data_IF_406111446323
#
_entry.id   IF_406111446323
#
_cell.length_a   1.000
_cell.length_b   1.000
_cell.length_c   1.000
_cell.angle_alpha   90.00
_cell.angle_beta   90.00
_cell.angle_gamma   90.00
#
_symmetry.space_group_name_H-M   'P 1'
#
loop_
_entity.id
_entity.type
_entity.pdbx_description
1 polymer ?
#
# COMPACT_ATOMS: atom_id res chain seq x y z
N UNK A 1 -27.70 46.76 -107.90
CA UNK A 1 -26.59 45.56 -109.08
C UNK A 1 -25.51 47.05 -108.78
N UNK A 2 -24.56 46.01 -108.21
CA UNK A 2 -22.77 46.53 -108.64
C UNK A 2 -22.99 47.85 -107.55
N UNK A 3 -23.03 47.75 -105.99
CA UNK A 3 -21.21 48.19 -105.27
C UNK A 3 -21.04 47.02 -104.18
N UNK A 4 -21.16 45.79 -104.35
CA UNK A 4 -21.18 45.76 -103.16
C UNK A 4 -19.67 44.83 -103.01
N UNK A 5 -18.86 44.79 -103.77
CA UNK A 5 -17.29 44.42 -103.76
C UNK A 5 -16.42 44.94 -103.74
N UNK A 6 -16.39 46.25 -102.73
CA UNK A 6 -14.79 46.48 -102.71
C UNK A 6 -15.13 46.56 -100.83
N UNK A 7 -15.40 45.77 -100.17
CA UNK A 7 -15.53 46.00 -98.53
C UNK A 7 -14.76 43.86 -98.06
N UNK A 8 -15.42 43.20 -99.14
CA UNK A 8 -14.99 42.09 -98.95
C UNK A 8 -13.27 41.60 -98.69
N UNK A 9 -12.82 42.65 -99.88
CA UNK A 9 -11.14 41.85 -99.73
C UNK A 9 -9.66 43.34 -98.63
N UNK A 10 -10.37 43.77 -98.04
CA UNK A 10 -9.82 44.11 -96.41
C UNK A 10 -10.12 43.71 -95.76
N UNK A 11 -11.44 42.82 -95.16
CA UNK A 11 -11.39 42.29 -94.30
C UNK A 11 -10.91 40.39 -94.06
N UNK A 12 -10.40 39.82 -95.16
CA UNK A 12 -9.64 38.75 -95.05
C UNK A 12 -7.85 39.14 -95.43
N UNK A 13 -7.52 40.04 -95.01
CA UNK A 13 -5.72 40.89 -95.21
C UNK A 13 -5.94 40.45 -93.62
N UNK A 14 -6.58 41.14 -92.37
CA UNK A 14 -6.48 40.63 -91.24
C UNK A 14 -6.73 39.85 -90.57
N UNK A 15 -7.49 38.56 -91.11
CA UNK A 15 -7.84 37.21 -90.45
C UNK A 15 -6.42 36.19 -91.41
N UNK A 16 -5.55 36.41 -91.94
CA UNK A 16 -4.35 35.36 -92.44
C UNK A 16 -3.30 35.92 -91.75
N UNK A 17 -3.39 36.64 -90.78
CA UNK A 17 -1.75 36.77 -90.13
C UNK A 17 -2.11 36.63 -88.68
N UNK A 18 -2.67 35.45 -88.18
CA UNK A 18 -2.62 34.94 -86.71
C UNK A 18 -2.83 33.24 -86.79
N UNK A 19 -2.16 32.66 -88.32
CA UNK A 19 -2.57 31.29 -88.14
C UNK A 19 -0.93 30.76 -88.95
N UNK A 20 0.26 31.98 -89.14
CA UNK A 20 1.61 31.43 -89.41
C UNK A 20 2.40 31.32 -88.39
N UNK A 21 2.43 31.27 -87.12
CA UNK A 21 3.51 31.19 -86.05
C UNK A 21 2.94 29.92 -84.64
N UNK A 22 1.95 29.02 -84.82
CA UNK A 22 1.50 27.95 -84.33
C UNK A 22 1.48 26.32 -84.87
N UNK A 23 2.39 26.15 -86.29
CA UNK A 23 2.30 25.20 -86.36
C UNK A 23 4.07 24.25 -86.56
N UNK A 24 5.01 25.83 -86.35
CA UNK A 24 6.39 25.25 -86.53
C UNK A 24 7.23 25.82 -85.59
N UNK A 25 7.10 26.09 -84.12
CA UNK A 25 7.93 25.12 -83.26
C UNK A 25 7.51 24.14 -82.77
N UNK A 26 7.65 23.35 -83.44
CA UNK A 26 7.85 21.74 -83.78
C UNK A 26 9.32 21.92 -83.84
N UNK A 27 9.87 20.79 -82.71
CA UNK A 27 11.43 20.64 -82.69
C UNK A 27 12.96 21.61 -81.98
N UNK A 28 12.76 21.78 -80.90
CA UNK A 28 13.56 21.36 -79.94
C UNK A 28 13.45 22.73 -78.38
N UNK A 29 12.05 22.36 -77.83
CA UNK A 29 12.63 23.21 -76.48
C UNK A 29 11.56 21.35 -75.73
N UNK A 30 11.47 20.46 -76.32
CA UNK A 30 11.34 19.21 -75.61
C UNK A 30 12.27 19.06 -74.16
N UNK A 31 10.73 19.94 -73.16
CA UNK A 31 11.55 20.06 -71.63
C UNK A 31 10.79 20.79 -71.10
N UNK A 32 9.18 21.35 -71.15
CA UNK A 32 8.24 21.48 -69.87
C UNK A 32 7.57 19.93 -69.87
N UNK A 33 8.69 18.93 -68.98
CA UNK A 33 8.04 18.03 -68.14
C UNK A 33 7.01 18.36 -67.44
N UNK A 34 6.14 18.50 -68.00
CA UNK A 34 4.65 17.92 -67.25
C UNK A 34 5.08 16.42 -67.10
N UNK A 35 5.58 16.55 -65.67
CA UNK A 35 5.75 15.52 -65.34
C UNK A 35 4.40 14.90 -64.87
N UNK A 36 4.04 13.77 -65.64
CA UNK A 36 2.96 12.90 -65.95
C UNK A 36 3.54 12.27 -64.74
N UNK A 37 2.86 13.10 -63.07
CA UNK A 37 2.93 11.96 -61.76
C UNK A 37 1.98 11.37 -62.20
N UNK A 38 2.18 9.54 -62.42
CA UNK A 38 1.58 8.15 -62.57
C UNK A 38 1.39 7.84 -61.21
N UNK A 39 -0.15 8.93 -60.33
CA UNK A 39 -0.42 8.89 -59.35
C UNK A 39 -1.05 7.37 -58.74
N UNK A 40 -0.71 6.70 -57.72
CA UNK A 40 -1.34 5.93 -57.48
C UNK A 40 -2.46 6.11 -56.74
N UNK A 41 -3.85 5.62 -56.69
CA UNK A 41 -4.38 5.71 -55.43
C UNK A 41 -4.79 4.34 -54.49
N UNK A 42 -5.03 4.79 -53.18
CA UNK A 42 -5.31 3.24 -52.47
C UNK A 42 -5.91 3.68 -51.25
N UNK A 43 -6.65 2.82 -50.77
CA UNK A 43 -7.83 2.42 -50.04
C UNK A 43 -6.81 2.58 -48.77
N UNK A 44 -7.18 3.56 -48.01
CA UNK A 44 -7.01 4.18 -46.25
C UNK A 44 -7.48 3.43 -45.39
N UNK A 45 -7.91 2.56 -44.44
CA UNK A 45 -9.02 2.78 -43.50
C UNK A 45 -8.04 3.39 -41.65
N UNK A 46 -8.52 4.47 -41.57
CA UNK A 46 -8.33 4.86 -40.35
C UNK A 46 -9.30 4.74 -39.56
N UNK A 47 -9.09 4.02 -37.95
CA UNK A 47 -9.62 3.75 -36.72
C UNK A 47 -11.66 3.70 -37.80
N UNK A 48 -11.93 2.70 -38.58
CA UNK A 48 -12.55 2.30 -39.24
C UNK A 48 -13.27 3.37 -40.43
N UNK A 49 -12.56 4.58 -40.33
CA UNK A 49 -13.12 5.87 -41.29
C UNK A 49 -12.38 5.36 -42.87
N UNK A 50 -13.08 5.18 -44.04
CA UNK A 50 -12.31 4.85 -45.19
C UNK A 50 -11.50 6.18 -45.79
N UNK A 51 -11.06 6.23 -46.41
CA UNK A 51 -10.50 7.38 -47.19
C UNK A 51 -9.58 6.70 -48.89
N UNK A 52 -9.25 7.96 -49.39
CA UNK A 52 -8.73 7.11 -51.11
C UNK A 52 -7.57 8.67 -50.46
N UNK A 53 -6.47 7.73 -50.98
CA UNK A 53 -5.51 8.71 -50.52
C UNK A 53 -4.19 8.53 -51.79
N UNK A 54 -3.82 9.58 -52.41
CA UNK A 54 -2.95 9.73 -53.34
C UNK A 54 -1.70 10.00 -53.52
N UNK A 55 -0.40 8.98 -54.29
CA UNK A 55 0.53 8.90 -53.95
C UNK A 55 1.10 8.76 -55.27
N UNK A 56 2.33 9.03 -55.37
CA UNK A 56 3.44 8.65 -56.35
C UNK A 56 4.15 7.18 -56.07
N UNK A 57 3.57 6.08 -57.44
CA UNK A 57 3.83 5.01 -57.67
C UNK A 57 5.12 3.91 -56.75
N UNK A 58 6.30 5.24 -56.68
CA UNK A 58 7.70 4.63 -56.24
C UNK A 58 7.76 4.86 -54.74
N UNK A 59 6.72 5.84 -54.18
CA UNK A 59 7.02 6.42 -52.69
C UNK A 59 6.38 4.97 -52.08
N UNK A 60 6.91 5.52 -50.75
CA UNK A 60 6.48 4.26 -49.73
C UNK A 60 4.94 4.80 -48.96
N UNK A 61 5.04 3.81 -48.37
CA UNK A 61 3.05 4.16 -47.75
C UNK A 61 3.46 4.65 -46.48
N UNK A 62 4.17 5.02 -46.03
CA UNK A 62 4.64 5.83 -44.49
C UNK A 62 4.38 7.56 -45.14
N UNK A 63 5.41 7.61 -46.18
CA UNK A 63 5.37 9.06 -47.00
C UNK A 63 4.37 8.85 -47.46
N UNK A 64 3.16 8.18 -48.00
CA UNK A 64 1.82 9.01 -48.51
C UNK A 64 0.51 9.34 -47.01
N UNK A 65 0.85 8.31 -46.61
CA UNK A 65 0.24 8.89 -45.14
C UNK A 65 0.89 10.30 -44.60
N UNK A 66 2.07 10.20 -44.36
CA UNK A 66 2.27 11.82 -43.96
C UNK A 66 1.79 12.67 -44.96
N UNK A 67 2.33 12.45 -46.26
CA UNK A 67 2.11 13.39 -46.77
C UNK A 67 0.38 14.10 -47.37
N UNK A 68 -0.42 12.68 -46.82
CA UNK A 68 -1.72 13.46 -46.48
C UNK A 68 -2.30 13.53 -45.23
N UNK A 69 -1.31 13.98 -44.39
CA UNK A 69 -1.58 14.45 -42.54
C UNK A 69 -2.02 13.06 -41.68
N UNK A 70 -1.84 11.76 -42.10
CA UNK A 70 -1.77 10.58 -41.08
C UNK A 70 -0.20 10.81 -40.56
N UNK A 71 -0.28 11.21 -39.52
CA UNK A 71 0.81 11.10 -38.96
C UNK A 71 1.27 9.51 -37.95
N UNK A 72 1.59 8.70 -38.60
CA UNK A 72 1.85 7.48 -37.53
C UNK A 72 2.95 7.78 -36.21
N UNK A 73 2.40 7.54 -34.90
CA UNK A 73 2.86 7.80 -34.23
C UNK A 73 3.39 6.09 -33.96
N UNK A 74 3.68 5.62 -32.59
CA UNK A 74 4.22 4.51 -32.01
C UNK A 74 2.57 4.06 -31.40
N UNK A 75 1.85 4.73 -31.27
CA UNK A 75 0.08 4.41 -30.79
C UNK A 75 -0.36 3.48 -32.39
N UNK A 76 -0.14 3.66 -33.46
CA UNK A 76 -0.84 3.23 -34.63
C UNK A 76 -0.15 2.00 -34.67
N UNK A 77 -1.24 1.06 -35.28
CA UNK A 77 -0.41 -0.17 -36.29
C UNK A 77 -0.72 -0.46 -37.57
N UNK A 78 0.09 -1.13 -38.49
CA UNK A 78 -0.02 -0.77 -39.98
C UNK A 78 -0.07 -2.14 -40.42
N UNK A 79 -1.35 -2.64 -41.15
CA UNK A 79 -1.11 -3.88 -41.85
C UNK A 79 -0.52 -4.26 -42.69
N UNK A 80 0.90 -3.04 -43.25
CA UNK A 80 1.36 -3.48 -44.18
C UNK A 80 2.77 -2.91 -43.72
N UNK A 81 4.12 -3.41 -44.25
CA UNK A 81 5.02 -2.30 -44.48
C UNK A 81 5.25 -1.14 -44.96
N UNK A 82 5.57 0.30 -43.55
CA UNK A 82 5.37 1.45 -44.05
C UNK A 82 6.48 1.89 -45.26
N UNK A 83 7.39 1.08 -45.46
CA UNK A 83 8.23 0.91 -46.38
C UNK A 83 8.12 0.30 -47.80
N UNK A 84 7.06 -0.48 -47.62
CA UNK A 84 6.74 -0.79 -49.03
C UNK A 84 6.26 0.18 -49.83
N UNK A 85 6.84 -0.27 -50.97
CA UNK A 85 6.31 1.06 -52.14
C UNK A 85 5.02 0.63 -52.78
N UNK A 86 4.32 2.11 -53.28
CA UNK A 86 2.80 2.24 -53.09
C UNK A 86 2.33 0.95 -53.99
N UNK A 87 3.43 0.97 -55.25
CA UNK A 87 2.89 0.59 -56.88
C UNK A 87 2.60 -1.28 -56.16
N UNK A 88 3.15 -2.03 -55.02
CA UNK A 88 2.53 -3.31 -54.72
C UNK A 88 1.11 -3.41 -53.74
N UNK A 89 0.83 -2.18 -52.99
CA UNK A 89 -0.13 -1.66 -51.97
C UNK A 89 -1.31 -1.24 -52.66
N UNK A 90 -2.69 -2.27 -52.37
CA UNK A 90 -3.91 -1.62 -52.64
C UNK A 90 -4.61 -0.90 -51.36
N UNK A 91 -4.25 -1.35 -50.33
CA UNK A 91 -5.39 -1.60 -49.08
C UNK A 91 -4.15 -1.11 -47.83
N UNK A 92 -4.31 0.03 -46.72
CA UNK A 92 -3.85 -0.17 -45.89
C UNK A 92 -5.15 -0.02 -44.65
N UNK A 93 -4.63 -0.60 -43.76
CA UNK A 93 -5.78 -0.25 -42.07
C UNK A 93 -4.35 0.28 -41.24
N UNK A 94 -5.27 1.04 -40.59
CA UNK A 94 -3.67 2.17 -39.81
C UNK A 94 -5.02 1.91 -38.67
N UNK A 95 -4.86 1.35 -37.16
CA UNK A 95 -5.52 1.48 -36.42
C UNK A 95 -4.79 1.82 -35.08
N UNK A 96 -4.98 2.57 -34.36
CA UNK A 96 -4.95 2.59 -32.74
C UNK A 96 -4.93 1.87 -32.00
N UNK A 97 -3.29 1.17 -31.67
CA UNK A 97 -3.37 0.45 -30.73
C UNK A 97 -3.79 0.90 -29.22
N UNK A 98 -4.83 -0.03 -28.56
CA UNK A 98 -4.73 0.18 -27.27
C UNK A 98 -3.72 0.31 -26.47
N UNK A 99 -3.84 1.33 -25.32
CA UNK A 99 -3.28 1.75 -24.56
C UNK A 99 -3.54 2.40 -23.28
N UNK A 100 -2.95 2.07 -22.36
CA UNK A 100 -3.17 1.86 -20.80
C UNK A 100 -2.44 2.23 -20.09
N UNK A 101 -2.60 1.50 -18.37
CA UNK A 101 -1.90 1.30 -17.24
C UNK A 101 -2.11 -0.14 -17.08
N UNK A 102 -0.86 -1.18 -17.19
CA UNK A 102 -1.07 -2.09 -16.10
C UNK A 102 -0.80 -2.63 -15.02
N UNK A 103 -1.34 -2.45 -13.96
CA UNK A 103 -0.99 -2.82 -12.36
C UNK A 103 -0.78 -4.23 -12.35
N UNK A 104 0.33 -4.74 -11.88
CA UNK A 104 0.26 -5.86 -10.67
C UNK A 104 1.45 -6.41 -9.91
N UNK A 105 1.58 -7.24 -9.10
CA UNK A 105 2.68 -7.42 -8.00
C UNK A 105 3.23 -5.91 -7.75
N UNK A 106 2.80 -5.02 -7.50
CA UNK A 106 3.30 -4.00 -7.30
C UNK A 106 4.34 -2.76 -8.17
N UNK A 107 4.35 -3.34 -9.39
CA UNK A 107 4.55 -2.90 -10.61
C UNK A 107 3.11 -2.18 -11.73
N UNK A 108 4.11 -1.46 -12.09
CA UNK A 108 2.77 -0.26 -13.01
C UNK A 108 3.56 -0.23 -14.16
N UNK A 109 3.33 -0.70 -15.13
CA UNK A 109 3.76 -0.68 -16.50
C UNK A 109 2.87 -0.07 -17.67
N UNK A 110 3.14 1.15 -18.43
CA UNK A 110 2.31 1.74 -19.61
C UNK A 110 2.31 0.67 -20.70
N UNK A 111 1.25 -0.05 -20.87
CA UNK A 111 1.06 -0.78 -22.41
C UNK A 111 0.88 -0.14 -23.58
N UNK A 112 0.81 -0.78 -25.00
CA UNK A 112 0.70 -0.48 -26.60
C UNK A 112 0.75 -1.58 -26.83
N UNK A 113 -0.32 -1.53 -27.19
CA UNK A 113 -0.88 -3.31 -27.53
C UNK A 113 -1.89 -3.15 -28.88
N UNK A 114 -1.80 -4.35 -29.25
CA UNK A 114 -2.92 -4.88 -30.27
C UNK A 114 -3.47 -5.57 -29.70
N UNK A 115 -3.49 -6.33 -28.64
CA UNK A 115 -4.14 -6.94 -28.06
C UNK A 115 -5.48 -6.72 -27.53
N UNK A 116 -6.90 -7.65 -28.04
CA UNK A 116 -8.16 -7.03 -28.04
C UNK A 116 -8.71 -7.13 -26.76
N UNK A 117 -8.31 -7.81 -25.87
CA UNK A 117 -8.77 -7.72 -24.72
C UNK A 117 -7.15 -8.37 -23.13
N UNK A 118 -8.59 -7.85 -22.05
CA UNK A 118 -7.35 -7.80 -21.06
C UNK A 118 -6.78 -9.19 -20.90
N UNK A 119 -7.64 -10.17 -20.78
CA UNK A 119 -6.98 -11.94 -20.99
C UNK A 119 -6.19 -11.60 -21.78
N UNK A 120 -5.66 -11.29 -23.29
CA UNK A 120 -4.72 -11.47 -24.44
C UNK A 120 -3.54 -10.59 -23.53
N UNK A 121 -3.75 -9.26 -23.52
CA UNK A 121 -2.62 -7.86 -22.30
C UNK A 121 -2.17 -8.73 -21.51
N UNK A 122 -2.80 -9.90 -20.41
CA UNK A 122 -2.27 -10.53 -19.43
C UNK A 122 -1.14 -11.49 -20.12
N UNK A 123 -1.91 -12.03 -21.01
CA UNK A 123 -0.93 -13.50 -21.68
C UNK A 123 0.13 -12.64 -22.78
N UNK A 124 0.50 -11.61 -22.87
CA UNK A 124 1.35 -10.71 -23.33
C UNK A 124 2.41 -10.41 -22.48
N UNK A 125 2.30 -9.97 -21.54
CA UNK A 125 3.16 -9.33 -20.23
C UNK A 125 3.57 -10.77 -19.40
N UNK A 126 2.85 -12.10 -19.59
CA UNK A 126 3.13 -12.96 -18.89
C UNK A 126 2.47 -12.88 -17.72
N UNK A 127 1.80 -12.34 -17.27
CA UNK A 127 0.66 -12.61 -16.00
C UNK A 127 -0.28 -13.63 -15.47
N UNK A 128 0.63 -14.58 -15.30
CA UNK A 128 -0.34 -15.57 -14.68
C UNK A 128 -1.12 -15.30 -13.66
N UNK A 129 -2.94 -15.28 -13.37
CA UNK A 129 -3.42 -15.60 -12.34
C UNK A 129 -3.73 -16.71 -11.94
N UNK A 130 -3.44 -16.74 -10.55
CA UNK A 130 -3.95 -17.90 -9.62
C UNK A 130 -5.53 -17.98 -9.28
N UNK A 131 -5.81 -19.16 -8.62
CA UNK A 131 -7.38 -19.37 -8.76
C UNK A 131 -8.01 -18.30 -7.98
N UNK A 132 -7.54 -18.00 -7.27
CA UNK A 132 -8.61 -16.22 -6.32
C UNK A 132 -8.33 -15.15 -6.99
N UNK A 133 -7.29 -15.08 -7.54
CA UNK A 133 -6.88 -13.45 -8.44
C UNK A 133 -7.79 -13.60 -9.30
N UNK A 134 -8.19 -11.79 -9.02
CA UNK A 134 -9.00 -11.10 -9.83
C UNK A 134 -7.76 -9.93 -10.57
N UNK A 135 -8.79 -9.80 -11.86
CA UNK A 135 -8.35 -8.18 -12.36
C UNK A 135 -9.50 -7.07 -12.49
N UNK A 136 -9.36 -6.27 -12.46
CA UNK A 136 -10.17 -5.21 -12.94
C UNK A 136 -9.27 -4.19 -13.93
N UNK A 137 -10.24 -4.02 -15.29
CA UNK A 137 -11.50 -4.88 -15.70
C UNK A 137 -11.34 -6.43 -15.75
N UNK A 138 -12.57 -7.30 -15.98
CA UNK A 138 -12.60 -8.60 -15.92
C UNK A 138 -11.81 -8.67 -17.31
N UNK A 139 -11.02 -9.82 -17.23
CA UNK A 139 -10.62 -10.41 -18.22
C UNK A 139 -10.93 -10.56 -19.81
N UNK A 140 -12.21 -10.39 -19.81
CA UNK A 140 -13.09 -10.43 -21.03
C UNK A 140 -13.41 -9.20 -21.72
N UNK A 141 -13.00 -7.97 -21.04
CA UNK A 141 -13.38 -6.45 -21.18
C UNK A 141 -12.37 -6.29 -22.86
N UNK A 142 -13.30 -5.90 -23.30
CA UNK A 142 -12.45 -5.04 -24.54
C UNK A 142 -11.31 -4.10 -24.69
N UNK A 143 -10.13 -3.74 -24.89
CA UNK A 143 -9.11 -3.18 -24.58
C UNK A 143 -9.24 -1.36 -24.84
N UNK A 144 -10.05 -1.78 -26.51
CA UNK A 144 -10.00 -0.21 -26.93
C UNK A 144 -10.11 1.59 -25.81
N UNK A 145 -11.23 0.72 -25.12
CA UNK A 145 -11.61 1.96 -24.24
C UNK A 145 -10.88 1.62 -22.72
N UNK A 146 -9.74 1.24 -22.31
CA UNK A 146 -9.42 0.92 -21.34
C UNK A 146 -8.15 1.51 -20.81
N UNK A 147 -8.63 2.53 -20.01
CA UNK A 147 -7.38 3.36 -19.59
C UNK A 147 -6.22 2.64 -18.74
N UNK A 148 -6.53 1.69 -18.10
CA UNK A 148 -6.21 1.34 -16.49
C UNK A 148 -6.75 -0.41 -16.73
N UNK A 149 -5.53 -1.06 -16.14
CA UNK A 149 -6.03 -2.47 -15.79
C UNK A 149 -4.92 -2.65 -14.41
N UNK A 150 -5.92 -3.52 -13.86
CA UNK A 150 -5.05 -3.66 -12.25
C UNK A 150 -5.22 -5.34 -12.04
N UNK A 151 -4.74 -6.08 -11.68
CA UNK A 151 -4.03 -7.30 -10.89
C UNK A 151 -4.26 -7.14 -9.34
N UNK A 152 -5.49 -8.48 -9.16
CA UNK A 152 -5.15 -8.41 -7.59
C UNK A 152 -5.07 -9.59 -6.87
N UNK A 153 -4.13 -9.62 -6.45
CA UNK A 153 -3.10 -10.79 -5.92
C UNK A 153 -4.25 -11.21 -4.36
N UNK A 154 -4.80 -12.89 -4.34
CA UNK A 154 -5.62 -13.15 -3.57
C UNK A 154 -5.28 -14.32 -2.92
N UNK A 155 -4.98 -14.07 -1.69
CA UNK A 155 -4.39 -15.17 -1.02
C UNK A 155 -5.80 -15.23 0.39
N UNK A 156 -5.43 -16.42 0.31
CA UNK A 156 -6.06 -17.16 1.94
C UNK A 156 -5.31 -18.20 2.76
N UNK A 157 -5.02 -17.48 3.99
CA UNK A 157 -4.27 -18.18 4.68
C UNK A 157 -5.31 -18.66 6.44
N UNK A 158 -4.74 -19.56 6.73
CA UNK A 158 -5.51 -20.38 7.89
C UNK A 158 -4.52 -19.87 9.10
N UNK A 159 -4.72 -19.69 10.22
CA UNK A 159 -3.75 -18.97 10.97
C UNK A 159 -4.19 -19.87 12.81
N UNK A 160 -3.63 -21.11 12.75
CA UNK A 160 -4.16 -21.67 14.23
C UNK A 160 -3.53 -20.72 15.44
N UNK A 161 -4.27 -20.69 16.78
CA UNK A 161 -3.71 -19.49 17.88
C UNK A 161 -4.24 -20.26 18.93
N UNK A 162 -3.67 -20.10 20.01
CA UNK A 162 -3.94 -20.34 21.50
C UNK A 162 -4.45 -19.51 22.15
N UNK A 163 -5.60 -19.23 22.74
CA UNK A 163 -6.08 -18.49 23.31
C UNK A 163 -6.05 -19.03 25.72
N UNK A 164 -6.14 -18.33 26.20
CA UNK A 164 -5.82 -18.40 27.48
C UNK A 164 -7.42 -17.80 27.97
N UNK A 165 -8.09 -19.06 28.65
CA UNK A 165 -9.44 -18.67 29.35
C UNK A 165 -9.32 -18.25 30.43
N UNK A 166 -9.28 -17.28 31.22
CA UNK A 166 -9.30 -17.39 32.42
C UNK A 166 -9.99 -17.42 33.36
N UNK A 167 -9.77 -18.57 34.63
CA UNK A 167 -10.58 -19.02 35.96
C UNK A 167 -11.15 -17.91 36.73
N UNK A 168 -12.94 -18.09 36.36
CA UNK A 168 -13.57 -17.25 37.59
C UNK A 168 -13.47 -17.69 38.80
N UNK A 169 -13.74 -16.51 39.56
CA UNK A 169 -13.42 -16.91 41.35
C UNK A 169 -14.83 -16.70 41.58
N UNK A 170 -14.70 -17.79 42.38
CA UNK A 170 -16.28 -18.45 43.13
C UNK A 170 -16.09 -18.18 44.58
N UNK A 171 -16.82 -17.07 45.22
CA UNK A 171 -16.89 -16.75 46.49
C UNK A 171 -18.21 -18.09 47.07
N UNK A 172 -17.87 -18.58 48.24
CA UNK A 172 -18.80 -19.36 49.33
C UNK A 172 -18.37 -19.08 50.60
N UNK A 173 -20.08 -18.19 51.17
CA UNK A 173 -20.02 -18.51 52.43
C UNK A 173 -19.49 -19.42 53.38
N UNK A 174 -18.64 -18.80 54.63
CA UNK A 174 -18.05 -20.21 55.37
C UNK A 174 -18.71 -19.34 57.18
N UNK A 175 -19.53 -20.01 57.28
CA UNK A 175 -20.49 -19.85 58.94
C UNK A 175 -19.11 -19.76 59.66
N UNK A 176 -18.19 -20.63 59.86
CA UNK A 176 -17.14 -21.37 60.64
C UNK A 176 -16.04 -20.26 60.69
N UNK A 177 -15.79 -19.37 59.85
CA UNK A 177 -14.90 -18.38 59.68
C UNK A 177 -15.34 -17.08 60.03
N UNK A 178 -14.69 -16.04 60.72
CA UNK A 178 -14.80 -15.28 61.20
C UNK A 178 -15.40 -14.27 59.93
N UNK A 179 -16.21 -13.37 60.39
CA UNK A 179 -16.33 -11.72 59.48
C UNK A 179 -15.46 -11.27 59.27
N UNK A 180 -15.23 -10.98 57.53
CA UNK A 180 -13.93 -10.09 57.59
C UNK A 180 -12.87 -10.98 56.92
N UNK A 181 -12.78 -12.43 57.21
CA UNK A 181 -11.62 -13.56 57.17
C UNK A 181 -11.69 -13.94 55.90
N UNK A 182 -10.77 -14.07 54.68
CA UNK A 182 -10.92 -15.00 53.84
C UNK A 182 -10.42 -16.24 53.50
N UNK A 183 -10.43 -17.35 53.00
CA UNK A 183 -9.71 -18.67 53.00
C UNK A 183 -9.74 -19.15 51.59
N UNK A 184 -8.65 -18.76 50.89
CA UNK A 184 -8.99 -19.83 49.38
C UNK A 184 -8.81 -21.21 48.96
N UNK A 185 -10.08 -21.97 48.75
CA UNK A 185 -9.69 -23.67 49.23
C UNK A 185 -9.62 -24.46 48.15
N UNK A 186 -9.86 -23.84 46.76
CA UNK A 186 -9.71 -24.25 45.32
C UNK A 186 -8.39 -23.30 44.75
N UNK A 187 -8.01 -23.19 44.29
CA UNK A 187 -6.86 -22.66 43.23
C UNK A 187 -7.20 -22.65 42.09
N UNK A 188 -7.54 -21.18 41.46
CA UNK A 188 -7.94 -21.20 40.00
C UNK A 188 -6.72 -21.43 39.33
N UNK A 189 -7.62 -22.51 37.80
CA UNK A 189 -6.01 -22.94 36.69
C UNK A 189 -7.07 -22.39 35.62
N UNK A 190 -6.06 -21.09 34.68
CA UNK A 190 -6.37 -20.99 33.50
C UNK A 190 -7.21 -21.87 32.48
N UNK A 191 -7.55 -22.31 31.78
CA UNK A 191 -7.98 -23.30 30.97
C UNK A 191 -7.89 -22.33 29.12
N UNK A 192 -7.64 -23.33 27.96
CA UNK A 192 -6.99 -23.07 27.09
C UNK A 192 -7.78 -23.52 25.82
N UNK A 193 -8.33 -22.66 24.92
CA UNK A 193 -8.88 -22.97 23.59
C UNK A 193 -8.14 -22.89 22.64
N UNK A 194 -8.19 -23.96 21.26
CA UNK A 194 -8.03 -23.75 20.29
C UNK A 194 -8.73 -23.11 19.37
N UNK A 195 -8.23 -22.20 18.58
CA UNK A 195 -8.69 -21.07 17.40
C UNK A 195 -8.51 -21.42 16.10
N UNK A 196 -8.59 -21.21 15.47
CA UNK A 196 -8.37 -21.18 13.54
C UNK A 196 -9.01 -19.82 13.15
N UNK A 197 -8.40 -19.08 12.64
CA UNK A 197 -8.70 -17.92 11.97
C UNK A 197 -8.62 -17.91 10.52
N UNK A 198 -9.47 -17.92 9.73
CA UNK A 198 -9.16 -17.52 7.96
C UNK A 198 -9.12 -16.03 7.66
N UNK A 199 -7.80 -15.95 6.97
CA UNK A 199 -7.53 -14.69 6.56
C UNK A 199 -7.55 -14.74 5.32
N UNK A 200 -8.26 -13.31 4.43
CA UNK A 200 -8.13 -12.95 3.07
C UNK A 200 -7.01 -11.84 3.02
N UNK A 201 -6.19 -11.97 2.08
CA UNK A 201 -5.46 -11.00 1.67
C UNK A 201 -5.39 -10.48 0.27
N UNK A 202 -5.54 -8.93 -0.21
CA UNK A 202 -5.49 -8.60 -1.35
C UNK A 202 -4.83 -7.73 -1.16
N UNK A 203 -3.49 -8.37 -2.80
CA UNK A 203 -2.42 -7.29 -2.95
C UNK A 203 -1.37 -7.25 -1.68
N UNK A 204 -1.44 -8.58 -0.53
CA UNK A 204 -0.49 -8.34 0.32
C UNK A 204 -1.91 -7.90 1.79
N UNK A 205 -2.76 -7.32 1.48
CA UNK A 205 -2.96 -6.20 2.76
C UNK A 205 -4.67 -7.07 2.85
N UNK A 206 -4.70 -7.02 4.59
CA UNK A 206 -5.80 -8.13 4.90
C UNK A 206 -6.97 -7.39 4.62
N UNK A 207 -7.81 -8.23 3.99
CA UNK A 207 -9.28 -7.35 3.38
C UNK A 207 -10.23 -8.14 4.69
N UNK A 208 -9.88 -9.28 4.89
CA UNK A 208 -11.20 -10.49 5.69
C UNK A 208 -10.26 -11.12 6.42
N UNK A 209 -11.20 -11.02 8.21
CA UNK A 209 -10.27 -11.97 9.04
C UNK A 209 -11.81 -13.04 9.49
N UNK A 210 -12.02 -14.01 9.77
CA UNK A 210 -13.16 -15.10 10.55
C UNK A 210 -12.59 -16.10 11.04
N UNK A 211 -12.64 -16.27 12.21
CA UNK A 211 -12.87 -17.02 13.27
C UNK A 211 -14.06 -18.49 12.72
N UNK A 212 -12.93 -19.75 12.04
CA UNK A 212 -13.36 -20.78 11.81
C UNK A 212 -13.64 -21.85 12.39
N UNK A 213 -12.76 -21.86 13.06
CA UNK A 213 -13.08 -23.31 14.91
C UNK A 213 -12.67 -22.11 15.99
N UNK A 214 -13.31 -22.85 16.75
CA UNK A 214 -13.43 -22.66 18.21
C UNK A 214 -13.41 -23.41 18.78
N UNK A 215 -12.51 -24.39 19.95
CA UNK A 215 -12.69 -25.22 20.75
C UNK A 215 -12.02 -25.38 22.12
N UNK A 216 -12.72 -25.53 22.96
CA UNK A 216 -11.93 -25.36 24.23
C UNK A 216 -10.56 -27.23 24.99
N UNK A 217 -9.70 -26.34 24.64
CA UNK A 217 -8.83 -27.50 24.62
C UNK A 217 -8.72 -27.99 26.19
N UNK A 218 -8.65 -27.06 26.95
CA UNK A 218 -8.97 -27.16 28.73
C UNK A 218 -9.62 -26.80 29.36
N UNK A 219 -10.88 -27.01 29.96
CA UNK A 219 -11.51 -26.00 30.57
C UNK A 219 -10.85 -25.57 31.85
N UNK A 220 -11.18 -24.28 32.41
CA UNK A 220 -10.70 -23.16 33.04
C UNK A 220 -11.08 -23.85 34.35
N UNK A 221 -10.18 -23.85 35.80
CA UNK A 221 -10.37 -24.45 37.03
C UNK A 221 -10.70 -23.68 37.97
N UNK A 222 -12.46 -23.40 38.28
CA UNK A 222 -12.48 -21.93 39.17
C UNK A 222 -11.83 -22.09 40.57
N UNK A 223 -11.32 -20.49 40.72
CA UNK A 223 -10.64 -20.35 42.47
C UNK A 223 -11.92 -20.16 42.66
N UNK A 224 -11.98 -20.71 44.43
CA UNK A 224 -12.90 -21.09 44.99
C UNK A 224 -12.23 -20.14 46.25
N UNK A 225 -13.00 -19.12 46.91
CA UNK A 225 -12.66 -18.45 48.48
C UNK A 225 -13.79 -18.56 49.08
N UNK A 226 -13.82 -19.13 49.84
CA UNK A 226 -14.25 -19.32 51.14
C UNK A 226 -14.57 -17.85 52.35
N UNK A 227 -16.00 -17.12 52.32
CA UNK A 227 -16.11 -15.55 52.80
C UNK A 227 -16.51 -15.92 54.33
N UNK A 228 -15.36 -15.91 55.41
CA UNK A 228 -16.39 -16.12 56.55
C UNK A 228 -17.63 -15.04 56.91
N UNK A 229 -18.98 -15.49 57.57
CA UNK A 229 -19.91 -14.69 58.24
C UNK A 229 -20.19 -15.02 59.49
N UNK A 230 -19.18 -15.57 60.21
CA UNK A 230 -19.56 -15.77 61.84
C UNK A 230 -19.01 -14.38 62.04
N UNK A 231 -20.43 -14.02 62.83
CA UNK A 231 -20.44 -12.34 63.29
C UNK A 231 -19.57 -12.96 64.87
N UNK A 232 -18.81 -11.92 64.86
CA UNK A 232 -17.58 -11.65 66.01
C UNK A 232 -18.30 -10.38 67.09
N UNK A 233 -18.75 -10.59 68.57
CA UNK A 233 -18.96 -9.45 69.25
C UNK A 233 -17.90 -8.99 69.85
N UNK A 234 -18.07 -7.93 68.77
CA UNK A 234 -17.25 -6.71 69.31
C UNK A 234 -17.68 -6.29 70.68
N UNK A 235 -16.92 -6.51 71.88
CA UNK A 235 -16.91 -6.12 73.47
C UNK A 235 -16.48 -4.38 72.74
N UNK A 236 -17.29 -3.23 73.44
CA UNK A 236 -16.89 -2.54 73.03
C UNK A 236 -15.87 -2.18 73.68
N UNK A 237 -14.73 -1.39 73.42
CA UNK A 237 -13.11 -1.01 74.18
C UNK A 237 -13.99 -0.16 75.26
N UNK A 238 -13.30 0.32 76.11
CA UNK A 238 -13.85 1.39 77.20
C UNK A 238 -13.40 2.67 76.34
N UNK A 239 -14.58 3.36 76.29
CA UNK A 239 -14.17 4.78 76.17
C UNK A 239 -13.34 5.34 77.56
N UNK A 240 -12.13 5.68 77.59
CA UNK A 240 -11.38 6.62 78.20
C UNK A 240 -11.23 7.62 77.89
N UNK A 241 -11.67 8.71 78.58
CA UNK A 241 -11.98 9.99 78.54
C UNK A 241 -10.89 10.81 78.80
N UNK A 242 -9.89 11.08 78.03
CA UNK A 242 -8.69 12.05 78.00
C UNK A 242 -9.05 12.84 79.21
N UNK A 243 -7.88 13.11 80.00
CA UNK A 243 -7.23 14.69 80.38
C UNK A 243 -6.17 15.20 79.96
N UNK A 244 -5.79 16.71 79.74
CA UNK A 244 -5.12 16.85 79.13
C UNK A 244 -3.69 17.17 79.73
N UNK A 245 -2.21 17.01 79.15
CA UNK A 245 -1.21 17.46 79.25
C UNK A 245 -0.37 18.45 80.32
N UNK A 246 0.96 18.16 80.16
CA UNK A 246 2.22 18.89 80.58
C UNK A 246 3.47 17.93 81.81
N UNK A 247 4.66 17.89 80.62
CA UNK A 247 6.00 17.64 81.39
C UNK A 247 6.45 17.28 82.38
N UNK A 248 7.65 15.79 81.39
CA UNK A 248 8.90 15.68 81.90
C UNK A 248 9.81 15.60 83.27
N UNK A 249 10.83 15.26 83.62
CA UNK A 249 11.56 14.18 83.10
C UNK A 249 12.47 13.66 83.13
N UNK A 250 12.94 12.55 82.15
CA UNK A 250 14.58 11.66 82.31
C UNK A 250 14.17 10.64 83.11
N UNK A 251 14.71 9.23 82.69
CA UNK A 251 15.94 8.99 82.12
C UNK A 251 16.02 7.53 81.19
N UNK A 252 16.61 7.60 80.35
CA UNK A 252 17.00 5.63 79.27
C UNK A 252 18.65 5.68 78.98
N UNK A 253 18.85 4.40 79.01
CA UNK A 253 19.87 4.20 78.65
C UNK A 253 19.43 3.37 77.29
N UNK A 254 20.71 2.84 75.85
CA UNK A 254 21.03 2.67 74.45
C UNK A 254 20.32 1.55 74.61
N UNK A 255 20.47 1.36 73.38
CA UNK A 255 21.16 0.96 72.02
C UNK A 255 20.63 0.48 70.74
N UNK A 256 21.00 1.48 69.85
CA UNK A 256 21.22 1.08 68.09
C UNK A 256 19.68 1.00 67.15
N UNK A 257 19.42 1.97 66.90
CA UNK A 257 19.35 2.17 65.28
C UNK A 257 19.75 1.69 64.29
N UNK A 258 19.47 1.97 62.93
CA UNK A 258 18.50 3.22 62.17
C UNK A 258 17.65 2.50 61.31
N UNK A 259 16.62 2.83 61.08
CA UNK A 259 15.85 4.41 60.85
C UNK A 259 15.50 4.42 59.22
N UNK A 260 14.64 5.15 58.39
CA UNK A 260 13.28 5.17 58.06
C UNK A 260 12.98 6.02 57.01
N UNK A 261 11.72 5.34 56.51
CA UNK A 261 11.07 6.30 55.26
C UNK A 261 10.41 7.73 55.61
N UNK A 262 11.13 8.51 55.30
CA UNK A 262 9.92 9.71 55.18
C UNK A 262 10.01 10.31 53.08
N UNK A 263 8.82 10.82 52.86
CA UNK A 263 8.05 11.68 52.13
C UNK A 263 8.48 13.21 52.56
N UNK A 264 8.08 14.33 51.99
CA UNK A 264 7.77 14.43 50.68
C UNK A 264 9.41 15.98 50.14
N UNK A 265 9.34 16.45 48.98
CA UNK A 265 9.28 17.26 48.15
C UNK A 265 9.67 17.54 47.17
N UNK A 266 9.93 18.81 46.61
CA UNK A 266 9.52 19.14 44.88
C UNK A 266 11.22 19.06 44.31
N UNK A 267 10.66 19.30 42.93
CA UNK A 267 12.22 19.20 41.73
C UNK A 267 13.03 20.14 42.24
N UNK A 268 14.50 19.60 41.84
CA UNK A 268 15.76 20.82 41.45
C UNK A 268 15.65 20.69 39.56
N UNK A 269 15.62 21.87 39.33
CA UNK A 269 15.84 22.04 37.68
C UNK A 269 17.21 21.90 37.53
N UNK A 270 17.81 21.05 36.53
CA UNK A 270 18.83 20.82 35.23
C UNK A 270 20.12 20.28 35.98
N UNK A 271 20.46 19.21 35.70
CA UNK A 271 21.77 19.65 34.90
C UNK A 271 22.48 18.21 33.36
N UNK A 272 22.00 18.95 32.32
CA UNK A 272 22.47 18.68 31.11
C UNK A 272 23.82 17.97 31.03
N UNK A 273 23.72 16.44 30.48
CA UNK A 273 24.98 15.44 30.68
C UNK A 273 24.98 15.46 28.70
N UNK A 274 25.61 16.42 28.08
CA UNK A 274 25.87 16.09 26.47
C UNK A 274 27.06 14.94 26.64
N UNK A 275 26.40 13.64 25.66
CA UNK A 275 27.10 12.84 24.82
C UNK A 275 26.42 13.28 23.96
N UNK A 276 27.42 13.47 23.09
CA UNK A 276 27.29 13.02 21.17
C UNK A 276 26.76 12.23 21.24
N UNK A 277 25.95 11.79 20.11
CA UNK A 277 26.19 11.26 18.98
C UNK A 277 24.80 11.50 17.65
N UNK A 278 25.22 11.52 16.70
CA UNK A 278 24.09 11.73 15.78
C UNK A 278 22.19 12.76 15.53
N UNK A 279 22.52 13.52 15.43
CA UNK A 279 21.53 14.48 14.12
C UNK A 279 20.88 13.91 13.36
N UNK A 280 19.53 13.20 13.98
CA UNK A 280 19.17 12.51 13.03
C UNK A 280 17.40 13.60 12.65
N UNK A 281 17.20 14.05 11.22
CA UNK A 281 16.07 15.30 11.32
C UNK A 281 15.01 14.24 11.74
N UNK A 282 14.31 14.54 12.85
CA UNK A 282 12.88 14.10 12.68
C UNK A 282 11.73 14.53 11.99
N UNK A 283 12.00 13.92 10.55
CA UNK A 283 10.98 14.32 9.36
C UNK A 283 10.31 13.19 9.67
N UNK A 284 9.02 13.31 9.74
CA UNK A 284 7.66 12.43 9.61
C UNK A 284 7.75 11.51 7.76
N UNK A 285 8.21 10.57 7.78
CA UNK A 285 8.15 10.55 5.98
C UNK A 285 6.34 10.82 5.85
N UNK A 286 6.26 11.18 4.17
CA UNK A 286 5.30 11.76 3.53
C UNK A 286 4.90 10.29 3.27
N UNK A 287 2.73 10.31 3.58
CA UNK A 287 2.14 9.10 4.07
C UNK A 287 2.23 8.31 5.27
N UNK A 288 3.16 8.50 6.48
CA UNK A 288 3.32 8.03 7.51
C UNK A 288 1.61 8.34 7.99
N UNK A 289 1.46 7.09 8.52
CA UNK A 289 0.35 6.73 9.53
C UNK A 289 0.43 7.61 10.54
N UNK A 290 -0.13 8.04 11.31
CA UNK A 290 -0.22 8.72 13.18
C UNK A 290 -0.75 8.07 14.07
N UNK A 291 -0.06 7.13 15.09
CA UNK A 291 -1.08 6.80 15.93
C UNK A 291 -0.83 6.57 17.50
N UNK A 292 -1.39 7.01 18.39
CA UNK A 292 -1.06 6.64 19.50
C UNK A 292 -0.91 5.80 20.41
N UNK A 293 0.28 5.42 20.58
CA UNK A 293 0.63 3.62 21.56
C UNK A 293 0.66 3.69 23.13
N UNK A 294 0.63 2.34 23.47
CA UNK A 294 1.11 2.16 24.93
C UNK A 294 2.47 1.41 24.55
N UNK A 295 3.87 2.07 24.88
CA UNK A 295 5.26 1.40 24.65
C UNK A 295 5.05 0.99 26.01
N UNK A 296 6.08 -0.37 25.46
CA UNK A 296 6.72 -0.83 26.76
C UNK A 296 8.15 -1.31 26.37
N UNK A 297 8.71 -1.83 27.26
CA UNK A 297 9.99 -2.77 27.27
C UNK A 297 9.53 -4.09 27.54
N UNK A 298 10.89 -5.20 26.81
CA UNK A 298 11.10 -6.19 26.95
C UNK A 298 12.57 -6.26 26.40
N UNK A 299 12.69 -8.00 27.39
CA UNK A 299 14.35 -8.23 27.23
C UNK A 299 13.91 -9.48 27.07
N UNK A 300 15.11 -10.17 25.61
CA UNK A 300 14.49 -11.84 25.71
C UNK A 300 16.20 -12.81 26.24
N UNK A 301 15.64 -14.05 26.90
CA UNK A 301 16.41 -14.98 27.15
C UNK A 301 17.28 -15.68 26.38
N UNK A 302 17.79 -15.44 25.15
CA UNK A 302 18.10 -15.65 23.90
C UNK A 302 17.62 -16.69 22.97
N UNK A 303 16.24 -16.29 23.14
CA UNK A 303 15.24 -16.97 21.68
C UNK A 303 15.07 -15.87 20.90
N UNK A 304 14.86 -16.50 19.36
CA UNK A 304 14.56 -15.62 18.29
C UNK A 304 12.97 -15.19 18.46
N UNK A 305 13.37 -14.05 17.43
CA UNK A 305 11.33 -13.32 17.86
C UNK A 305 10.53 -14.17 17.07
N UNK A 306 9.01 -13.58 16.77
CA UNK A 306 8.31 -14.46 15.88
C UNK A 306 8.69 -14.86 14.72
N UNK A 307 9.56 -13.62 13.81
CA UNK A 307 9.62 -13.80 12.93
C UNK A 307 11.12 -14.69 12.19
N UNK A 308 11.31 -15.27 13.74
CA UNK A 308 12.74 -16.23 13.37
C UNK A 308 14.17 -15.18 13.44
N UNK A 309 14.25 -14.02 13.72
CA UNK A 309 15.14 -12.93 13.78
C UNK A 309 15.51 -12.78 15.55
N UNK A 310 16.87 -12.78 15.14
CA UNK A 310 17.33 -12.51 16.77
C UNK A 310 16.99 -11.03 17.36
N UNK A 311 16.56 -11.07 17.89
CA UNK A 311 16.27 -9.01 18.40
C UNK A 311 17.18 -8.60 18.82
N UNK A 312 17.19 -7.46 18.47
CA UNK A 312 18.42 -6.20 18.11
C UNK A 312 17.79 -5.00 18.88
N UNK A 313 18.46 -4.47 19.81
CA UNK A 313 18.11 -3.05 20.53
C UNK A 313 18.00 -2.03 19.07
N UNK A 314 17.07 -0.99 19.57
CA UNK A 314 16.85 0.35 18.86
C UNK A 314 16.55 -0.22 17.32
N UNK A 315 15.98 -1.16 17.45
CA UNK A 315 15.36 -1.85 15.98
C UNK A 315 14.08 -2.94 15.92
N UNK A 316 13.89 -4.04 16.96
CA UNK A 316 13.12 -5.15 17.10
C UNK A 316 11.79 -4.43 18.11
N UNK A 317 10.96 -4.18 17.77
CA UNK A 317 9.66 -4.33 18.21
C UNK A 317 8.66 -5.74 18.24
N UNK A 318 8.30 -5.77 18.96
CA UNK A 318 6.63 -6.98 19.52
C UNK A 318 5.27 -5.80 19.07
N UNK A 319 4.65 -6.21 18.16
CA UNK A 319 3.22 -5.64 18.31
C UNK A 319 2.40 -6.78 17.82
N UNK A 320 0.99 -6.27 17.74
CA UNK A 320 -0.20 -7.44 17.57
C UNK A 320 -0.29 -7.63 16.24
N UNK A 321 -0.60 -8.67 16.25
CA UNK A 321 -0.88 -9.77 14.70
C UNK A 321 -1.41 -9.18 13.28
N UNK A 322 -2.02 -7.48 13.77
CA UNK A 322 -2.80 -6.86 12.69
C UNK A 322 -1.43 -6.24 11.99
N UNK A 323 -0.26 -5.88 12.67
CA UNK A 323 0.80 -5.25 11.76
C UNK A 323 2.20 -6.45 11.03
N UNK A 324 2.26 -6.84 10.24
CA UNK A 324 2.61 -7.47 8.95
C UNK A 324 4.08 -7.17 9.92
N UNK A 325 5.05 -8.66 9.60
CA UNK A 325 6.31 -8.40 10.05
C UNK A 325 6.97 -7.26 9.12
N UNK A 326 8.19 -6.80 9.81
CA UNK A 326 8.67 -5.67 8.44
C UNK A 326 8.45 -4.44 8.57
N UNK A 327 7.21 -4.32 8.74
CA UNK A 327 6.20 -2.97 9.19
C UNK A 327 7.33 -2.25 9.59
N UNK A 328 7.25 -1.12 9.31
CA UNK A 328 8.12 0.68 9.93
C UNK A 328 7.37 1.48 10.66
N UNK A 329 7.96 1.25 12.61
CA UNK A 329 7.31 2.13 13.34
C UNK A 329 8.01 2.88 13.39
N UNK A 330 8.05 4.27 13.33
CA UNK A 330 8.51 5.87 13.51
C UNK A 330 8.01 5.97 15.03
N UNK A 331 8.98 6.62 15.78
CA UNK A 331 8.86 6.62 17.43
C UNK A 331 9.94 8.34 17.52
N UNK A 332 9.21 9.31 17.59
CA UNK A 332 9.78 10.71 17.42
C UNK A 332 10.64 10.69 19.10
N UNK A 333 10.02 9.87 20.23
CA UNK A 333 10.60 10.46 21.26
C UNK A 333 12.07 9.49 21.27
N UNK A 334 12.01 8.62 20.49
CA UNK A 334 13.52 7.63 20.66
C UNK A 334 14.16 8.45 19.17
N UNK A 335 13.58 9.08 18.51
CA UNK A 335 14.58 9.42 16.97
C UNK A 335 14.37 8.03 16.56
N UNK A 336 14.01 6.78 16.44
CA UNK A 336 14.35 5.55 15.64
C UNK A 336 13.21 5.34 14.84
N UNK A 337 13.19 4.36 13.68
CA UNK A 337 12.73 3.71 13.31
C UNK A 337 12.70 2.47 13.46
N UNK A 338 11.70 1.57 13.85
CA UNK A 338 11.75 0.57 14.74
C UNK A 338 11.30 -0.73 13.58
N UNK A 339 11.25 -1.47 13.10
CA UNK A 339 11.00 -3.12 12.66
C UNK A 339 10.27 -3.74 13.70
N UNK A 340 8.88 -4.51 13.01
CA UNK A 340 8.03 -5.50 13.79
C UNK A 340 8.47 -6.95 13.27
N UNK A 341 9.13 -7.20 14.07
CA UNK A 341 9.71 -8.81 14.32
C UNK A 341 9.41 -9.85 14.97
N UNK A 342 8.33 -9.21 16.34
CA UNK A 342 8.45 -10.10 17.35
C UNK A 342 6.68 -10.04 17.57
N UNK A 343 6.05 -10.81 18.74
CA UNK A 343 4.95 -11.10 18.80
C UNK A 343 4.54 -11.57 20.62
N UNK A 344 4.22 -10.48 21.42
CA UNK A 344 3.73 -10.85 22.55
C UNK A 344 2.60 -11.29 23.42
N UNK A 345 2.47 -12.28 23.32
CA UNK A 345 1.15 -12.72 24.44
C UNK A 345 0.36 -11.97 24.88
N UNK A 346 1.21 -10.24 25.83
CA UNK A 346 0.45 -9.24 26.07
C UNK A 346 0.41 -8.27 25.52
N UNK A 347 0.99 -8.27 23.93
CA UNK A 347 0.86 -7.20 23.54
C UNK A 347 -0.24 -6.98 22.28
N UNK A 348 -1.14 -6.56 22.71
CA UNK A 348 -2.45 -5.91 21.85
C UNK A 348 -2.31 -4.91 20.97
N UNK A 349 -3.63 -4.74 19.83
CA UNK A 349 -3.88 -3.57 19.50
C UNK A 349 -3.36 -2.46 20.17
N UNK A 350 -2.70 -1.55 19.72
CA UNK A 350 -2.19 -0.22 20.11
C UNK A 350 -1.11 -0.46 21.22
N UNK A 351 -0.17 -1.96 22.06
CA UNK A 351 0.43 -1.66 22.37
C UNK A 351 1.69 -2.17 21.55
N UNK A 352 3.29 -1.24 21.51
CA UNK A 352 4.35 -1.19 21.02
C UNK A 352 5.39 -1.79 22.09
N UNK A 353 5.71 -3.35 22.34
CA UNK A 353 6.84 -3.52 23.10
C UNK A 353 8.37 -3.36 22.65
N UNK A 354 8.82 -2.85 22.63
CA UNK A 354 10.24 -2.38 22.81
C UNK A 354 11.60 -3.41 23.01
N UNK A 355 12.09 -3.76 21.94
CA UNK A 355 13.04 -4.95 22.46
C UNK A 355 14.54 -4.05 22.86
N UNK A 356 15.13 -4.18 24.32
CA UNK A 356 16.24 -3.60 24.87
C UNK A 356 17.28 -5.13 25.39
N UNK A 357 18.69 -4.21 25.69
CA UNK A 357 19.32 -5.28 25.71
C UNK A 357 19.81 -6.22 27.39
N UNK A 358 18.80 -4.86 27.94
CA UNK A 358 19.53 -5.63 29.41
C UNK A 358 18.21 -4.97 30.09
N UNK A 359 17.93 -5.97 30.94
CA UNK A 359 16.82 -5.62 31.92
C UNK A 359 16.75 -3.87 32.49
N UNK A 360 17.95 -3.78 33.10
CA UNK A 360 18.07 -2.60 33.49
C UNK A 360 17.36 -1.36 32.72
N UNK A 361 17.94 -1.04 31.45
CA UNK A 361 16.94 -0.71 30.55
C UNK A 361 15.49 -0.61 30.21
N UNK A 362 15.09 -1.70 30.44
CA UNK A 362 13.66 -1.96 30.29
C UNK A 362 12.78 -0.98 31.74
N UNK A 363 13.14 -1.57 32.56
CA UNK A 363 12.93 -0.62 33.98
C UNK A 363 12.80 0.61 34.18
N UNK A 364 13.93 1.16 33.10
CA UNK A 364 14.72 2.82 33.18
C UNK A 364 13.64 3.58 31.80
N UNK A 365 13.26 3.08 31.23
CA UNK A 365 12.22 3.24 29.88
C UNK A 365 10.87 2.95 30.31
N UNK A 366 10.01 1.98 31.13
CA UNK A 366 8.92 2.16 31.88
C UNK A 366 7.94 1.55 31.06
N UNK A 367 6.74 1.99 31.43
CA UNK A 367 5.50 1.94 30.88
C UNK A 367 4.97 3.83 30.22
N UNK A 368 5.04 4.23 28.80
CA UNK A 368 4.28 5.23 28.55
C UNK A 368 3.86 5.15 27.08
N UNK A 369 2.73 6.35 27.00
CA UNK A 369 2.46 6.64 25.66
C UNK A 369 2.45 7.53 24.90
N UNK A 370 3.62 6.96 24.32
CA UNK A 370 3.91 7.78 22.83
C UNK A 370 3.26 8.08 21.69
N UNK A 371 3.81 9.25 20.57
CA UNK A 371 2.97 9.33 19.40
C UNK A 371 3.97 7.94 18.43
N UNK A 372 3.27 8.04 17.91
CA UNK A 372 4.05 6.97 16.47
C UNK A 372 3.64 6.80 14.75
N UNK A 373 4.25 6.46 13.93
CA UNK A 373 4.50 6.66 12.77
C UNK A 373 4.00 5.55 11.96
N UNK A 374 3.35 4.41 11.69
CA UNK A 374 3.47 3.42 10.52
C UNK A 374 3.73 3.92 9.28
N UNK A 375 5.16 3.46 9.21
CA UNK A 375 5.45 3.43 8.00
C UNK A 375 5.34 2.42 6.78
N UNK A 376 4.71 2.39 5.53
CA UNK A 376 4.47 1.29 4.44
C UNK A 376 5.48 1.21 3.81
#
# INVERSE_FOLDING_TARGET
MIEKENTAIKKRKKAMLKIGMASIIVTCMVGTANSFVFAKEIKVTVDDSERVLSGGMFQNVGEVLKDNGIELGTNYSVNVDTNSVLLTVNNVEVKRKASGELSYDGKTIVYQTEAKTVGELLEENNVKLGALDRVIPGKATELADVDKVTVIRVEVAELPSRQVIHYPTQNKDNPELESGVTKVVQVGVDGVSSQVERVMYENGVEVKREKIYDEIETEPIPEIVEVGTKKIVQTPAPVVEAPAAVVTPTVEAPAVTPTPVEKPQAAPTQTTVVTTEAVKTNTIPEGAIPMTIQCTAYTATGNATASGVMPTANHTVATWSGLPFGTKIYIPATGITYTVEDRGGAVTQGIVDIYMNTYEECIQFGRQNLEAYIIF
#
